data_IF_079393416057
#
_entry.id   IF_079393416057
#
_cell.length_a   1.000
_cell.length_b   1.000
_cell.length_c   1.000
_cell.angle_alpha   90.00
_cell.angle_beta   90.00
_cell.angle_gamma   90.00
#
_symmetry.space_group_name_H-M   'P 1'
#
loop_
_entity.id
_entity.type
_entity.pdbx_description
1 polymer ?
#
# COMPACT_ATOMS: atom_id res chain seq x y z
N UNK A 1 24.02 -3.55 44.32
CA UNK A 1 24.97 -2.37 43.47
C UNK A 1 25.66 -2.67 42.99
N UNK A 2 25.88 -2.94 41.66
CA UNK A 2 27.32 -3.10 40.58
C UNK A 2 26.14 -3.92 39.22
N UNK A 3 26.79 -2.85 38.15
CA UNK A 3 26.46 -2.97 36.64
C UNK A 3 25.51 -3.70 36.02
N UNK A 4 24.79 -3.24 35.11
CA UNK A 4 24.93 -2.46 33.88
C UNK A 4 25.66 -3.43 32.71
N UNK A 5 24.73 -3.51 31.18
CA UNK A 5 24.68 -4.18 30.26
C UNK A 5 24.25 -5.58 29.95
N UNK A 6 22.96 -5.84 28.71
CA UNK A 6 22.88 -4.85 27.39
C UNK A 6 21.72 -4.95 27.10
N UNK A 7 21.23 -3.69 26.97
CA UNK A 7 19.92 -3.35 25.89
C UNK A 7 21.05 -3.37 24.01
N UNK A 8 20.78 -4.67 23.90
CA UNK A 8 21.27 -4.87 22.69
C UNK A 8 20.53 -4.43 21.61
N UNK A 9 20.20 -3.25 20.70
CA UNK A 9 19.12 -3.08 20.37
C UNK A 9 19.37 -4.24 18.55
N UNK A 10 18.50 -4.90 18.46
CA UNK A 10 18.68 -6.00 17.98
C UNK A 10 17.87 -5.01 16.59
N UNK A 11 18.67 -4.45 15.58
CA UNK A 11 17.95 -3.84 14.31
C UNK A 11 18.62 -4.67 13.98
N UNK A 12 17.60 -5.64 13.44
CA UNK A 12 17.26 -6.57 12.55
C UNK A 12 17.60 -5.68 11.17
N UNK A 13 18.86 -5.58 10.67
CA UNK A 13 18.49 -5.47 8.71
C UNK A 13 17.99 -6.17 8.21
N UNK A 14 16.87 -6.06 7.81
CA UNK A 14 16.38 -7.20 6.12
C UNK A 14 17.16 -6.59 5.45
N UNK A 15 18.10 -7.53 4.94
CA UNK A 15 18.93 -7.24 4.17
C UNK A 15 17.74 -8.12 2.80
N UNK A 16 17.55 -7.40 1.38
CA UNK A 16 16.84 -7.11 0.60
C UNK A 16 16.91 -8.49 -0.15
N UNK A 17 16.09 -9.44 -0.36
CA UNK A 17 15.86 -10.57 -1.36
C UNK A 17 16.64 -10.51 -2.17
N UNK A 18 17.13 -12.12 -2.62
CA UNK A 18 17.80 -11.84 -3.94
C UNK A 18 17.23 -11.86 -4.96
N UNK A 19 17.56 -10.03 -5.56
CA UNK A 19 17.01 -10.04 -6.50
C UNK A 19 16.06 -8.30 -6.37
N UNK A 20 16.60 -8.09 -5.27
CA UNK A 20 15.82 -6.75 -4.40
C UNK A 20 14.32 -6.60 -4.54
N UNK A 21 13.63 -5.32 -3.93
CA UNK A 21 12.62 -5.44 -3.71
C UNK A 21 11.89 -5.20 -4.99
N UNK A 22 10.57 -6.18 -5.37
CA UNK A 22 9.51 -5.64 -6.30
C UNK A 22 9.48 -4.58 -6.54
N UNK A 23 9.94 -3.88 -7.71
CA UNK A 23 9.77 -2.56 -7.97
C UNK A 23 7.98 -2.21 -8.77
N UNK A 24 7.37 -2.07 -7.92
CA UNK A 24 5.93 -1.59 -9.23
C UNK A 24 6.59 -1.36 -10.33
N UNK A 25 5.07 -1.87 -11.47
CA UNK A 25 5.43 -1.06 -12.57
C UNK A 25 5.21 0.20 -12.63
N UNK A 26 6.09 0.54 -13.69
CA UNK A 26 5.92 2.51 -13.70
C UNK A 26 4.38 3.22 -14.28
N UNK A 27 4.33 1.83 -14.80
CA UNK A 27 2.44 2.02 -15.80
C UNK A 27 1.89 1.05 -15.61
N UNK A 28 0.67 0.81 -15.65
CA UNK A 28 -0.21 -0.42 -15.46
C UNK A 28 -1.96 0.51 -15.80
N UNK A 29 -2.66 -0.43 -16.28
CA UNK A 29 -4.18 -0.14 -16.06
C UNK A 29 -4.80 -0.69 -14.67
N UNK A 30 -5.23 0.44 -14.30
CA UNK A 30 -6.19 -0.29 -12.84
C UNK A 30 -7.70 -1.10 -13.01
N UNK A 31 -7.42 -2.38 -13.07
CA UNK A 31 -8.29 -3.37 -12.69
C UNK A 31 -9.57 -3.21 -11.62
N UNK A 32 -8.82 -2.99 -10.86
CA UNK A 32 -10.30 -2.81 -9.62
C UNK A 32 -9.68 -2.06 -8.54
N UNK A 33 -10.24 -0.69 -8.12
CA UNK A 33 -10.38 0.07 -6.74
C UNK A 33 -10.45 -0.84 -5.21
N UNK A 34 -10.13 -0.94 -4.43
CA UNK A 34 -10.26 -1.71 -3.13
C UNK A 34 -10.92 -1.13 -2.08
N UNK A 35 -10.34 -0.20 -1.62
CA UNK A 35 -10.59 1.56 -0.98
C UNK A 35 -10.06 2.91 -1.70
N UNK A 36 -10.57 3.34 -1.07
CA UNK A 36 -9.77 5.31 -1.64
C UNK A 36 -8.45 5.16 -1.70
N UNK A 37 -7.55 4.85 -1.07
CA UNK A 37 -5.89 5.00 -1.71
C UNK A 37 -5.31 3.17 -2.22
N UNK A 38 -6.27 2.32 -2.68
CA UNK A 38 -5.68 1.16 -2.60
C UNK A 38 -6.48 0.16 -4.13
N UNK A 39 -5.38 0.10 -5.05
CA UNK A 39 -5.97 -0.36 -6.34
C UNK A 39 -5.08 -1.54 -6.78
N UNK A 40 -6.11 -2.48 -7.68
CA UNK A 40 -5.20 -3.25 -8.06
C UNK A 40 -5.07 -3.24 -9.49
N UNK A 41 -3.69 -3.30 -10.75
CA UNK A 41 -3.35 -3.15 -11.55
C UNK A 41 -3.57 -4.52 -11.96
N UNK A 42 -3.85 -4.26 -13.54
CA UNK A 42 -3.92 -5.53 -14.29
C UNK A 42 -3.09 -6.76 -14.57
N UNK A 43 -1.76 -6.26 -14.29
CA UNK A 43 -0.94 -6.45 -13.56
C UNK A 43 -0.50 -7.87 -12.52
N UNK A 44 -2.08 -7.82 -11.70
CA UNK A 44 -2.30 -8.18 -10.52
C UNK A 44 -1.35 -7.53 -9.02
N UNK A 45 -0.57 -6.11 -9.57
CA UNK A 45 -0.33 -5.58 -8.47
C UNK A 45 -1.09 -4.89 -7.83
N UNK A 46 -0.75 -5.12 -5.97
CA UNK A 46 -1.69 -4.27 -5.14
C UNK A 46 -0.63 -3.00 -4.99
N UNK A 47 -1.60 -1.59 -5.45
CA UNK A 47 -0.81 -0.34 -4.92
C UNK A 47 -1.54 0.25 -3.48
N UNK A 48 -1.09 0.37 -2.93
CA UNK A 48 -1.29 1.45 -1.79
C UNK A 48 -0.72 3.30 -2.18
N UNK A 49 -1.91 4.06 -2.27
CA UNK A 49 -1.22 5.34 -2.38
C UNK A 49 -0.50 6.15 -1.14
N UNK A 50 0.81 6.32 -1.71
CA UNK A 50 1.14 6.74 -0.28
C UNK A 50 0.68 8.25 -0.02
N UNK A 51 1.45 8.81 1.55
CA UNK A 51 0.80 10.27 2.11
C UNK A 51 -0.48 9.94 2.31
N UNK A 52 -1.69 9.48 1.93
CA UNK A 52 -2.81 9.43 2.03
C UNK A 52 -3.42 8.19 2.79
N UNK A 53 -4.76 8.41 3.53
CA UNK A 53 -5.16 7.12 4.59
C UNK A 53 -6.47 7.38 4.74
N UNK A 54 -7.12 6.63 2.91
CA UNK A 54 -8.64 6.72 3.08
C UNK A 54 -9.26 5.69 4.31
N UNK A 55 -10.52 6.31 4.43
CA UNK A 55 -11.60 5.54 5.70
C UNK A 55 -11.33 3.72 4.51
N UNK A 56 -11.32 3.27 5.62
CA UNK A 56 -11.34 1.59 5.19
C UNK A 56 -12.90 0.87 4.81
N UNK A 57 -12.87 -0.15 4.14
CA UNK A 57 -14.22 -0.73 3.83
C UNK A 57 -14.50 -2.31 4.47
N UNK A 58 -13.26 -2.84 5.16
CA UNK A 58 -13.41 -3.72 6.64
C UNK A 58 -12.78 -3.53 7.61
N UNK A 59 -12.90 -3.43 8.51
CA UNK A 59 -14.44 -3.20 9.36
C UNK A 59 -14.90 -1.68 8.04
N UNK A 60 -16.56 -1.72 7.50
CA UNK A 60 -16.68 -0.28 7.08
C UNK A 60 -16.96 1.09 7.61
N UNK A 61 -15.53 1.70 7.29
CA UNK A 61 -15.46 3.30 8.24
C UNK A 61 -16.60 4.54 7.68
N UNK A 62 -16.68 5.34 8.37
CA UNK A 62 -17.34 6.40 7.61
C UNK A 62 -16.64 6.77 6.33
N UNK A 63 -17.56 7.20 5.65
CA UNK A 63 -17.10 7.85 4.32
C UNK A 63 -16.04 6.74 3.47
N UNK A 64 -16.15 5.34 3.96
CA UNK A 64 -15.02 4.54 3.24
C UNK A 64 -16.38 3.94 1.70
N UNK A 65 -17.33 3.83 1.30
CA UNK A 65 -17.55 3.66 0.14
C UNK A 65 -17.88 4.86 -0.77
N UNK A 66 -17.83 6.37 0.12
CA UNK A 66 -17.85 7.44 -1.11
C UNK A 66 -16.16 7.36 -1.58
N UNK A 67 -15.24 7.19 -0.58
CA UNK A 67 -13.79 7.54 -0.78
C UNK A 67 -13.57 5.88 -2.18
N UNK A 68 -14.37 5.14 -2.00
CA UNK A 68 -13.69 4.19 -3.20
C UNK A 68 -14.26 4.45 -4.23
N UNK A 69 -15.75 5.07 -4.45
CA UNK A 69 -16.15 5.33 -5.35
C UNK A 69 -15.55 6.91 -6.23
N UNK A 70 -15.10 7.25 -5.35
CA UNK A 70 -14.70 8.32 -6.09
C UNK A 70 -13.46 8.27 -6.41
N UNK A 71 -12.85 7.56 -5.90
CA UNK A 71 -11.40 7.21 -6.40
C UNK A 71 -11.96 5.58 -7.87
N UNK A 72 -12.42 5.16 -7.85
CA UNK A 72 -13.56 4.39 -9.16
C UNK A 72 -13.75 5.37 -10.25
N UNK A 73 -14.62 6.20 -10.09
CA UNK A 73 -14.48 7.15 -10.94
C UNK A 73 -13.49 7.83 -11.71
N UNK A 74 -12.51 8.00 -10.76
CA UNK A 74 -11.35 8.80 -10.90
C UNK A 74 -10.29 7.99 -12.15
N UNK A 75 -10.07 6.80 -11.70
CA UNK A 75 -9.15 5.40 -12.30
C UNK A 75 -9.71 4.50 -12.95
N UNK A 76 -10.55 3.81 -12.62
CA UNK A 76 -11.12 2.57 -13.15
C UNK A 76 -10.99 2.68 -14.35
N UNK A 77 -10.47 1.46 -14.92
CA UNK A 77 -9.53 0.97 -16.22
C UNK A 77 -8.83 1.91 -16.74
N UNK A 78 -8.66 3.28 -16.62
CA UNK A 78 -7.75 3.71 -16.80
C UNK A 78 -6.21 3.10 -16.76
N UNK A 79 -5.08 4.09 -17.90
CA UNK A 79 -3.73 3.72 -17.88
C UNK A 79 -3.18 4.45 -16.65
N UNK A 80 -2.43 4.13 -15.61
CA UNK A 80 -1.56 5.16 -14.40
C UNK A 80 -0.22 5.22 -14.73
N UNK A 81 0.54 6.09 -14.64
CA UNK A 81 2.06 5.85 -14.23
C UNK A 81 2.43 6.29 -12.15
#
# INVERSE_FOLDING_TARGET
MFWLLFAASLSLAIEPPKGGWPSPPASATVASVYDGDTVTLDTKDKIRLRWVNTPELKPLEEYGTEAREATERFVQGKRVE
#
